data_IF_817112663860
#
_entry.id   IF_817112663860
#
_cell.length_a   1.000
_cell.length_b   1.000
_cell.length_c   1.000
_cell.angle_alpha   90.00
_cell.angle_beta   90.00
_cell.angle_gamma   90.00
#
_symmetry.space_group_name_H-M   'P 1'
#
loop_
_entity.id
_entity.type
_entity.pdbx_description
1 polymer ?
#
# COMPACT_ATOMS: atom_id res chain seq x y z
N UNK A 1 -6.71 -19.79 -24.04
CA UNK A 1 -6.85 -19.64 -25.40
C UNK A 1 -6.39 -18.64 -25.96
N UNK A 2 -6.34 -18.65 -27.22
CA UNK A 2 -5.90 -17.40 -28.11
C UNK A 2 -6.35 -16.14 -27.93
N UNK A 3 -6.26 -15.05 -27.08
CA UNK A 3 -6.55 -13.89 -27.04
C UNK A 3 -6.01 -12.74 -27.72
N UNK A 4 -4.78 -13.06 -28.55
CA UNK A 4 -4.68 -12.76 -29.29
C UNK A 4 -5.53 -11.07 -30.04
N UNK A 5 -6.62 -11.64 -30.59
CA UNK A 5 -7.39 -10.61 -31.14
C UNK A 5 -8.10 -9.61 -30.38
N UNK A 6 -7.53 -9.26 -28.99
CA UNK A 6 -7.82 -8.10 -28.36
C UNK A 6 -7.14 -7.24 -28.91
N UNK A 7 -5.77 -7.13 -29.26
CA UNK A 7 -5.03 -5.98 -29.99
C UNK A 7 -5.78 -5.28 -30.82
N UNK A 8 -6.36 -5.70 -31.61
CA UNK A 8 -7.84 -5.01 -32.29
C UNK A 8 -7.89 -3.69 -31.70
N UNK A 9 -8.51 -3.57 -30.67
CA UNK A 9 -9.27 -3.01 -29.82
C UNK A 9 -7.80 -1.49 -29.28
N UNK A 10 -6.85 -2.34 -29.24
CA UNK A 10 -5.25 -1.28 -28.16
C UNK A 10 -5.05 -0.41 -29.23
N UNK A 11 -5.61 0.35 -30.22
CA UNK A 11 -4.70 0.90 -31.37
C UNK A 11 -4.64 2.39 -30.30
N UNK A 12 -5.84 2.70 -29.67
CA UNK A 12 -5.76 3.89 -29.23
C UNK A 12 -6.49 3.86 -27.42
N UNK A 13 -5.67 4.93 -26.90
CA UNK A 13 -5.69 5.05 -25.13
C UNK A 13 -7.10 4.92 -24.53
N UNK A 14 -8.01 5.19 -25.02
CA UNK A 14 -9.28 5.69 -24.70
C UNK A 14 -9.95 4.21 -25.18
N UNK A 15 -9.34 3.54 -26.12
CA UNK A 15 -10.13 2.31 -26.52
C UNK A 15 -9.45 1.27 -25.36
N UNK A 16 -8.21 1.36 -25.21
CA UNK A 16 -7.90 0.66 -24.26
C UNK A 16 -8.23 0.72 -22.95
N UNK A 17 -8.41 1.76 -21.95
CA UNK A 17 -9.51 2.04 -21.23
C UNK A 17 -10.67 1.61 -21.40
N UNK A 18 -11.40 2.12 -22.26
CA UNK A 18 -12.79 0.75 -22.12
C UNK A 18 -12.41 -0.42 -22.28
N UNK A 19 -11.66 -1.04 -22.73
CA UNK A 19 -11.61 -2.68 -23.00
C UNK A 19 -10.82 -2.81 -21.41
N UNK A 20 -10.34 -2.15 -20.75
CA UNK A 20 -10.19 -2.45 -19.78
C UNK A 20 -10.85 -2.06 -18.72
N UNK A 21 -12.32 -1.47 -18.52
CA UNK A 21 -13.19 -0.89 -17.95
C UNK A 21 -14.29 -1.77 -18.20
N UNK A 22 -14.12 -2.57 -19.46
CA UNK A 22 -15.52 -3.58 -19.67
C UNK A 22 -15.19 -5.07 -19.21
N UNK A 23 -13.62 -5.38 -19.31
CA UNK A 23 -13.68 -6.36 -18.86
C UNK A 23 -13.83 -6.94 -17.20
N UNK A 24 -13.10 -5.60 -16.44
CA UNK A 24 -13.47 -5.84 -14.95
C UNK A 24 -14.96 -5.64 -14.70
N UNK A 25 -15.92 -5.18 -15.54
CA UNK A 25 -17.04 -4.84 -15.22
C UNK A 25 -17.93 -6.15 -15.32
N UNK A 26 -17.10 -6.78 -16.48
CA UNK A 26 -17.91 -8.35 -17.11
C UNK A 26 -17.32 -9.40 -16.15
N UNK A 27 -15.57 -9.58 -15.52
CA UNK A 27 -15.21 -10.14 -14.64
C UNK A 27 -15.97 -10.02 -13.15
N UNK A 28 -16.34 -8.49 -12.60
CA UNK A 28 -16.90 -9.08 -11.27
C UNK A 28 -18.44 -8.85 -11.66
N UNK A 29 -19.26 -9.07 -12.59
CA UNK A 29 -20.39 -9.02 -13.10
C UNK A 29 -21.10 -10.51 -11.88
N UNK A 30 -22.05 -10.80 -10.74
CA UNK A 30 -22.38 -10.98 -9.83
C UNK A 30 -23.41 -12.36 -10.39
N UNK A 31 -23.41 -12.07 -11.54
CA UNK A 31 -24.38 -13.34 -11.95
C UNK A 31 -23.50 -14.69 -12.59
N UNK A 32 -23.97 -15.79 -11.49
CA UNK A 32 -23.01 -17.10 -11.71
C UNK A 32 -22.94 -17.68 -13.12
N UNK A 33 -24.45 -17.85 -13.74
CA UNK A 33 -24.21 -17.99 -15.16
C UNK A 33 -25.15 -17.59 -15.77
N UNK A 34 -24.68 -17.09 -17.35
CA UNK A 34 -26.02 -16.44 -18.20
C UNK A 34 -26.61 -17.54 -18.66
N UNK A 35 -27.92 -17.67 -18.75
CA UNK A 35 -28.45 -18.58 -19.64
C UNK A 35 -28.33 -18.02 -21.29
N UNK A 36 -28.30 -16.60 -21.71
CA UNK A 36 -27.62 -16.16 -22.97
C UNK A 36 -26.96 -14.63 -22.50
N UNK A 37 -26.38 -14.29 -23.91
CA UNK A 37 -25.88 -13.23 -24.03
C UNK A 37 -26.59 -11.57 -23.00
N UNK A 38 -25.64 -11.47 -22.32
CA UNK A 38 -25.99 -10.24 -21.30
C UNK A 38 -26.91 -9.13 -22.05
N UNK A 39 -27.76 -8.33 -21.29
CA UNK A 39 -27.69 -6.59 -21.86
C UNK A 39 -26.48 -6.16 -21.93
N UNK A 40 -25.37 -6.14 -22.54
CA UNK A 40 -24.40 -5.27 -22.86
C UNK A 40 -24.61 -3.74 -22.05
N UNK A 41 -25.54 -3.23 -22.74
CA UNK A 41 -25.92 -2.06 -22.88
C UNK A 41 -26.42 -1.69 -21.22
N UNK A 42 -27.64 -2.22 -20.73
CA UNK A 42 -27.55 -2.65 -19.05
C UNK A 42 -25.93 -2.67 -17.93
N UNK A 43 -24.99 -3.53 -18.53
CA UNK A 43 -23.87 -3.58 -18.15
C UNK A 43 -23.17 -2.19 -17.98
N UNK A 44 -23.07 -1.88 -18.99
CA UNK A 44 -21.67 -0.94 -18.93
C UNK A 44 -22.93 0.53 -19.19
N UNK A 45 -23.84 0.82 -18.95
CA UNK A 45 -24.41 2.12 -18.45
C UNK A 45 -24.54 2.41 -16.82
N UNK A 46 -24.50 1.03 -16.18
CA UNK A 46 -24.07 1.12 -14.67
C UNK A 46 -22.03 1.75 -14.52
N UNK A 47 -21.64 1.96 -15.87
CA UNK A 47 -19.57 2.62 -15.48
C UNK A 47 -20.05 4.03 -16.43
N UNK A 48 -21.45 4.07 -17.14
CA UNK A 48 -20.96 5.57 -17.68
C UNK A 48 -20.36 6.51 -16.71
N UNK A 49 -20.50 6.77 -15.57
CA UNK A 49 -20.13 7.92 -15.22
C UNK A 49 -18.69 7.28 -15.03
N UNK A 50 -18.12 6.29 -14.77
CA UNK A 50 -16.73 6.68 -14.54
C UNK A 50 -16.35 6.43 -16.55
N UNK A 51 -16.65 5.95 -17.25
CA UNK A 51 -16.10 6.27 -18.62
C UNK A 51 -16.10 8.12 -18.70
N UNK A 52 -17.01 8.70 -18.31
CA UNK A 52 -17.30 10.34 -18.57
C UNK A 52 -16.11 10.82 -17.90
N UNK A 53 -16.25 10.39 -16.68
CA UNK A 53 -14.94 11.23 -15.75
C UNK A 53 -13.66 10.92 -16.43
N UNK A 54 -13.13 9.87 -16.68
CA UNK A 54 -12.29 9.75 -16.73
C UNK A 54 -11.42 9.90 -18.40
N UNK A 55 -12.44 9.82 -19.34
CA UNK A 55 -12.09 9.74 -20.62
C UNK A 55 -12.49 10.98 -21.20
N UNK A 56 -13.60 12.06 -20.43
CA UNK A 56 -14.42 13.25 -21.46
C UNK A 56 -15.40 12.67 -22.07
N UNK A 57 -16.62 13.06 -21.96
CA UNK A 57 -17.37 12.93 -23.17
C UNK A 57 -17.84 12.31 -24.66
N UNK A 58 -16.85 12.81 -24.98
CA UNK A 58 -16.12 12.52 -26.56
C UNK A 58 -15.67 11.21 -26.96
N UNK A 59 -14.32 10.92 -25.86
CA UNK A 59 -13.41 9.84 -25.72
C UNK A 59 -14.28 8.73 -25.08
N UNK A 60 -15.10 8.94 -24.31
CA UNK A 60 -16.38 8.16 -23.46
C UNK A 60 -17.62 7.61 -24.43
N UNK A 61 -17.76 8.21 -25.17
CA UNK A 61 -18.64 7.37 -26.41
C UNK A 61 -18.32 6.33 -27.43
N UNK A 62 -16.62 7.00 -27.68
CA UNK A 62 -16.32 5.88 -28.41
C UNK A 62 -15.49 4.47 -27.49
N UNK A 63 -15.14 4.55 -26.54
CA UNK A 63 -14.89 4.02 -25.49
C UNK A 63 -15.49 2.87 -25.10
N UNK A 64 -16.97 3.50 -25.09
CA UNK A 64 -18.13 2.55 -24.64
C UNK A 64 -18.76 1.63 -25.51
N UNK A 65 -18.46 2.27 -27.12
CA UNK A 65 -19.15 1.24 -28.83
C UNK A 65 -17.62 0.32 -28.47
N UNK A 66 -16.64 0.59 -28.04
CA UNK A 66 -15.64 -0.69 -28.13
C UNK A 66 -15.67 -1.84 -27.31
N UNK A 67 -16.06 -1.18 -26.09
CA UNK A 67 -16.31 -2.24 -25.05
C UNK A 67 -17.65 -3.04 -25.39
N UNK A 68 -18.36 -2.64 -26.09
CA UNK A 68 -19.75 -3.34 -26.50
C UNK A 68 -19.12 -4.52 -27.31
N UNK A 69 -18.28 -4.15 -28.29
CA UNK A 69 -17.67 -4.73 -29.55
C UNK A 69 -17.01 -5.69 -28.96
N UNK A 70 -15.89 -5.62 -27.65
CA UNK A 70 -14.69 -5.93 -27.00
C UNK A 70 -15.98 -7.44 -26.39
N UNK A 71 -17.10 -7.01 -25.54
CA UNK A 71 -17.51 -8.18 -24.60
C UNK A 71 -18.61 -8.87 -25.90
N UNK A 72 -19.21 -8.52 -26.89
CA UNK A 72 -19.50 -9.23 -27.99
C UNK A 72 -19.17 -10.30 -28.06
N UNK A 73 -17.60 -9.65 -28.32
CA UNK A 73 -16.67 -10.75 -28.88
C UNK A 73 -16.00 -11.50 -27.96
N UNK A 74 -15.78 -11.27 -26.74
CA UNK A 74 -15.55 -12.45 -25.69
C UNK A 74 -16.86 -13.57 -26.11
N UNK A 75 -17.76 -13.54 -25.80
CA UNK A 75 -18.76 -14.66 -26.31
C UNK A 75 -18.58 -15.13 -27.44
N UNK A 76 -18.09 -14.33 -28.25
CA UNK A 76 -18.16 -15.24 -30.19
C UNK A 76 -16.99 -16.16 -30.28
N UNK A 77 -15.69 -15.49 -29.18
CA UNK A 77 -14.79 -16.22 -29.26
C UNK A 77 -14.52 -17.34 -28.03
N UNK A 78 -15.60 -17.33 -27.05
CA UNK A 78 -15.22 -18.52 -25.96
C UNK A 78 -17.39 -18.31 -25.28
N UNK A 79 -17.72 -19.10 -26.50
CA UNK A 79 -19.32 -19.08 -26.62
C UNK A 79 -19.65 -20.04 -24.38
N UNK A 80 -18.75 -20.50 -23.90
CA UNK A 80 -18.83 -21.07 -22.76
C UNK A 80 -18.55 -19.92 -21.57
N UNK A 81 -18.19 -18.71 -21.89
CA UNK A 81 -17.89 -17.14 -21.19
C UNK A 81 -19.44 -16.90 -20.85
N UNK A 82 -20.29 -18.21 -20.94
CA UNK A 82 -22.03 -18.11 -20.21
C UNK A 82 -21.34 -18.50 -19.00
N UNK A 83 -20.67 -19.24 -18.50
CA UNK A 83 -20.42 -20.00 -17.44
C UNK A 83 -18.92 -19.17 -16.85
N UNK A 84 -19.88 -18.83 -15.35
CA UNK A 84 -18.85 -17.82 -14.58
C UNK A 84 -17.15 -18.12 -14.50
N UNK A 85 -17.57 -19.48 -14.18
CA UNK A 85 -15.90 -20.12 -14.26
C UNK A 85 -15.00 -19.86 -14.91
N UNK A 86 -15.77 -20.48 -16.32
CA UNK A 86 -14.51 -20.02 -17.47
C UNK A 86 -14.68 -18.51 -17.82
N UNK A 87 -15.99 -18.01 -17.63
CA UNK A 87 -15.71 -16.43 -18.08
C UNK A 87 -14.58 -16.26 -17.06
N UNK A 88 -14.27 -16.10 -16.09
CA UNK A 88 -13.32 -15.51 -15.63
C UNK A 88 -12.12 -15.94 -15.25
N UNK A 89 -11.95 -17.30 -15.83
CA UNK A 89 -10.49 -17.60 -16.15
C UNK A 89 -10.34 -16.84 -17.06
N UNK A 90 -10.77 -16.68 -18.56
CA UNK A 90 -10.73 -16.24 -19.60
C UNK A 90 -10.41 -14.54 -19.71
N UNK A 91 -11.60 -14.25 -18.78
CA UNK A 91 -10.93 -12.34 -18.70
C UNK A 91 -10.04 -12.29 -17.75
N UNK A 92 -9.29 -13.14 -17.15
CA UNK A 92 -8.08 -13.09 -16.22
C UNK A 92 -6.73 -13.55 -17.11
N UNK A 93 -6.86 -14.27 -17.90
CA UNK A 93 -5.80 -14.42 -19.16
C UNK A 93 -5.61 -13.19 -20.12
N UNK A 94 -6.70 -12.25 -20.22
CA UNK A 94 -6.67 -11.23 -20.97
C UNK A 94 -6.26 -10.19 -20.37
N UNK A 95 -6.64 -10.25 -18.77
CA UNK A 95 -5.95 -8.40 -18.13
C UNK A 95 -4.43 -8.48 -17.71
N UNK A 96 -4.55 -10.75 -17.48
CA UNK A 96 -2.84 -10.89 -17.04
C UNK A 96 -1.65 -10.49 -18.63
N UNK A 97 -2.05 -10.82 -19.68
CA UNK A 97 -1.48 -10.44 -20.62
C UNK A 97 -1.31 -9.47 -21.30
N UNK A 98 -2.49 -8.18 -21.25
CA UNK A 98 -2.29 -6.74 -21.23
C UNK A 98 -1.86 -6.04 -20.39
N UNK A 99 -1.66 -6.43 -19.45
CA UNK A 99 -1.97 -5.39 -17.71
C UNK A 99 -0.95 -4.64 -17.95
N UNK A 100 0.38 -4.50 -18.81
CA UNK A 100 0.95 -3.14 -18.75
C UNK A 100 0.80 -2.12 -19.68
N UNK A 101 -0.28 -2.50 -20.50
CA UNK A 101 -0.61 -1.50 -21.69
C UNK A 101 -2.15 -0.72 -20.52
N UNK A 102 -2.55 -2.04 -20.51
CA UNK A 102 -3.87 -1.07 -19.02
C UNK A 102 -3.04 -0.44 -18.13
N UNK A 103 -2.34 -0.87 -17.43
CA UNK A 103 -2.18 -0.12 -16.29
C UNK A 103 -1.16 1.52 -17.13
N UNK A 104 -0.89 1.34 -17.78
CA UNK A 104 0.20 2.56 -18.53
C UNK A 104 -0.79 3.36 -19.17
N UNK A 105 -2.21 3.18 -19.86
CA UNK A 105 -3.50 3.77 -20.20
C UNK A 105 -3.87 4.50 -19.22
N UNK A 106 -3.86 4.07 -18.12
CA UNK A 106 -5.24 4.12 -16.61
C UNK A 106 -4.32 5.07 -16.04
N UNK A 107 -2.65 5.03 -15.65
CA UNK A 107 -2.24 6.26 -15.07
C UNK A 107 -2.09 7.46 -16.48
N UNK A 108 -2.85 7.31 -17.44
CA UNK A 108 -2.77 8.73 -17.98
C UNK A 108 -3.66 9.58 -18.04
N UNK A 109 -4.92 8.56 -17.95
CA UNK A 109 -6.62 9.32 -17.20
C UNK A 109 -6.73 9.60 -15.89
N UNK A 110 -5.83 9.01 -14.80
CA UNK A 110 -5.80 9.71 -13.89
C UNK A 110 -5.13 10.51 -13.05
N UNK A 111 -6.42 11.44 -12.95
CA UNK A 111 -5.48 12.92 -12.52
C UNK A 111 -5.47 12.78 -10.99
N UNK A 112 -4.80 12.67 -10.21
CA UNK A 112 -4.80 12.98 -8.75
C UNK A 112 -4.04 14.17 -8.36
N UNK A 113 -3.78 15.08 -9.37
CA UNK A 113 -3.58 16.59 -8.84
C UNK A 113 -5.20 17.39 -8.68
N UNK A 114 -6.30 16.82 -9.33
CA UNK A 114 -7.46 17.37 -9.03
C UNK A 114 -8.43 16.79 -8.04
N UNK A 115 -7.55 15.92 -6.87
CA UNK A 115 -7.74 15.69 -5.66
C UNK A 115 -7.47 16.30 -5.03
N UNK A 116 -8.10 16.91 -3.40
CA UNK A 116 -7.62 17.43 -2.25
C UNK A 116 -7.12 16.58 -1.84
N UNK A 117 -5.84 17.48 -1.13
CA UNK A 117 -4.85 16.49 -0.65
C UNK A 117 -4.87 15.66 0.69
N UNK A 118 -6.52 16.39 1.62
CA UNK A 118 -7.11 15.48 2.56
C UNK A 118 -7.26 14.34 2.16
N UNK A 119 -8.24 14.08 0.91
CA UNK A 119 -8.59 12.77 0.09
C UNK A 119 -7.85 11.93 -0.23
N UNK A 120 -6.69 12.83 -1.20
CA UNK A 120 -4.93 11.39 -1.53
C UNK A 120 -4.51 11.19 -0.24
N UNK A 121 -4.53 11.32 0.86
CA UNK A 121 -3.71 10.65 2.13
C UNK A 121 -5.22 9.52 2.31
N UNK A 122 -6.36 10.35 2.50
CA UNK A 122 -7.16 8.93 2.66
C UNK A 122 -7.19 8.04 1.88
N UNK A 123 -7.74 7.80 0.75
CA UNK A 123 -7.26 6.92 -0.09
C UNK A 123 -6.12 6.44 -0.67
N UNK A 124 -5.00 7.12 -0.10
CA UNK A 124 -4.06 6.35 -0.07
C UNK A 124 -4.23 5.44 1.14
N UNK A 125 -4.28 5.62 2.14
CA UNK A 125 -4.60 4.56 3.30
C UNK A 125 -5.54 3.53 3.36
N UNK A 126 -6.54 4.12 2.25
CA UNK A 126 -7.58 2.56 1.47
C UNK A 126 -7.29 1.80 1.17
N UNK A 127 -6.37 2.46 0.12
CA UNK A 127 -5.63 1.65 -0.90
C UNK A 127 -4.58 0.38 -0.35
N UNK A 128 -3.94 1.12 0.85
CA UNK A 128 -3.01 0.24 1.53
C UNK A 128 -3.63 -0.84 2.25
N UNK A 129 -4.84 -0.13 3.07
CA UNK A 129 -5.71 -1.51 3.60
C UNK A 129 -6.01 -1.87 2.99
N UNK A 130 -6.49 -2.04 1.81
CA UNK A 130 -7.21 -3.54 0.91
C UNK A 130 -5.86 -3.57 0.24
N UNK A 131 -4.59 -3.47 0.27
CA UNK A 131 -3.74 -4.58 -0.58
C UNK A 131 -3.18 -5.01 0.38
N UNK A 132 -3.19 -4.72 1.89
CA UNK A 132 -2.33 -5.66 3.20
C UNK A 132 -3.47 -6.24 3.58
N UNK A 133 -4.48 -6.57 3.14
CA UNK A 133 -5.81 -7.50 3.51
C UNK A 133 -6.50 -7.10 4.69
N UNK A 134 -6.68 -5.56 5.26
CA UNK A 134 -7.27 -5.15 6.29
C UNK A 134 -8.43 -4.85 6.29
N UNK A 135 -8.70 -4.92 4.85
CA UNK A 135 -10.60 -4.71 4.15
C UNK A 135 -10.33 -5.66 3.49
N UNK A 136 -11.48 -6.45 3.87
CA UNK A 136 -12.00 -7.98 3.01
C UNK A 136 -12.21 -7.52 1.73
N UNK A 137 -11.57 -8.14 0.48
CA UNK A 137 -11.74 -8.28 -0.76
C UNK A 137 -12.45 -9.63 -0.95
N UNK A 138 -13.74 -9.38 -1.75
CA UNK A 138 -14.49 -10.36 -2.04
C UNK A 138 -13.96 -11.61 -3.15
N UNK A 139 -13.53 -10.58 -4.17
CA UNK A 139 -13.01 -11.51 -4.92
C UNK A 139 -11.92 -10.32 -5.71
N UNK A 140 -10.33 -11.31 -6.16
CA UNK A 140 -9.52 -10.73 -7.15
C UNK A 140 -9.36 -11.15 -8.45
N UNK A 141 -8.67 -10.35 -9.22
CA UNK A 141 -8.07 -11.00 -10.24
C UNK A 141 -6.64 -11.69 -10.21
N UNK A 142 -6.10 -12.19 -11.41
CA UNK A 142 -4.73 -12.44 -11.41
C UNK A 142 -4.07 -11.37 -10.98
N UNK A 143 -4.10 -10.44 -11.85
CA UNK A 143 -2.91 -9.49 -11.99
C UNK A 143 -3.76 -8.39 -10.57
N UNK A 144 -4.46 -9.18 -9.47
CA UNK A 144 -4.72 -8.11 -8.85
C UNK A 144 -5.70 -7.07 -8.72
N UNK A 145 -6.52 -6.87 -9.29
CA UNK A 145 -8.07 -5.80 -9.54
C UNK A 145 -8.70 -6.73 -8.33
N UNK A 146 -9.52 -5.94 -7.58
CA UNK A 146 -10.44 -6.47 -6.39
C UNK A 146 -12.11 -5.92 -6.74
N UNK A 147 -12.65 -6.65 -5.62
CA UNK A 147 -14.10 -6.42 -5.57
C UNK A 147 -14.12 -6.18 -3.79
N UNK A 148 -14.26 -5.51 -3.48
CA UNK A 148 -14.38 -4.89 -2.50
C UNK A 148 -16.21 -4.55 -1.87
N UNK A 149 -16.40 -4.41 -0.48
CA UNK A 149 -17.77 -3.62 -0.23
C UNK A 149 -17.40 -2.08 0.06
N UNK A 150 -18.25 -1.10 -0.17
CA UNK A 150 -18.01 -0.22 -0.43
C UNK A 150 -18.07 0.19 0.84
N UNK A 151 -18.61 -0.25 1.74
CA UNK A 151 -19.01 0.10 3.40
C UNK A 151 -17.56 -0.16 4.38
N UNK A 152 -16.97 -1.08 3.60
CA UNK A 152 -15.37 -1.44 4.19
C UNK A 152 -14.32 -0.53 3.95
N UNK A 153 -14.21 0.06 2.57
CA UNK A 153 -13.77 1.59 2.45
C UNK A 153 -13.63 2.88 3.39
N UNK A 154 -14.69 2.80 4.90
CA UNK A 154 -15.06 4.00 5.16
C UNK A 154 -14.76 3.43 6.49
N UNK A 155 -14.01 2.23 6.92
CA UNK A 155 -13.89 1.87 8.53
C UNK A 155 -12.10 1.91 8.59
N UNK A 156 -12.04 2.68 8.27
CA UNK A 156 -10.10 3.13 8.46
C UNK A 156 -9.74 3.96 9.39
N UNK A 157 -9.63 3.68 11.03
CA UNK A 157 -9.00 4.38 11.97
C UNK A 157 -9.31 5.78 12.44
N UNK A 158 -9.47 6.30 11.65
CA UNK A 158 -10.35 7.84 11.99
C UNK A 158 -11.54 8.13 11.07
N UNK A 159 -12.35 9.11 11.77
CA UNK A 159 -13.74 9.01 12.08
C UNK A 159 -14.55 10.01 10.91
N UNK A 160 -14.54 9.36 9.67
CA UNK A 160 -15.67 9.87 8.65
C UNK A 160 -17.04 9.53 9.58
N UNK A 161 -17.47 10.77 10.32
CA UNK A 161 -18.31 10.19 11.26
C UNK A 161 -19.84 10.19 11.02
N UNK A 162 -19.96 10.67 9.66
CA UNK A 162 -20.85 10.92 8.69
C UNK A 162 -20.87 10.08 7.36
N UNK A 163 -22.18 9.56 7.04
CA UNK A 163 -22.43 9.21 5.88
C UNK A 163 -22.23 10.47 4.34
N UNK A 164 -22.86 11.55 5.07
CA UNK A 164 -22.27 12.36 4.11
C UNK A 164 -21.12 12.97 3.53
N UNK A 165 -20.00 12.42 4.45
CA UNK A 165 -18.61 12.60 3.97
C UNK A 165 -18.25 11.75 3.19
N UNK A 166 -18.20 10.36 3.69
CA UNK A 166 -18.46 9.26 2.34
C UNK A 166 -18.63 9.42 0.81
N UNK A 167 -20.09 10.19 1.04
CA UNK A 167 -20.45 10.56 -0.98
C UNK A 167 -19.91 11.55 -1.39
N UNK A 168 -19.13 12.29 -0.35
CA UNK A 168 -18.15 13.63 -1.57
C UNK A 168 -16.52 12.73 -1.64
N UNK A 169 -16.32 11.19 -1.24
CA UNK A 169 -15.38 11.03 -1.41
C UNK A 169 -15.61 10.40 -2.95
N UNK A 170 -16.90 9.97 -3.51
CA UNK A 170 -17.11 8.98 -4.54
C UNK A 170 -16.56 9.68 -5.52
N UNK A 171 -16.86 11.01 -6.02
CA UNK A 171 -16.03 11.78 -7.32
C UNK A 171 -14.56 11.07 -7.43
N UNK A 172 -14.29 11.42 -6.41
CA UNK A 172 -12.57 11.33 -6.09
C UNK A 172 -12.31 9.74 -6.50
N UNK A 173 -12.90 8.73 -6.00
CA UNK A 173 -12.57 7.40 -6.28
C UNK A 173 -13.24 7.13 -7.79
N UNK A 174 -13.91 8.14 -8.54
CA UNK A 174 -13.92 7.93 -10.10
C UNK A 174 -12.52 8.36 -10.50
N UNK A 175 -12.21 9.45 -10.65
CA UNK A 175 -11.16 10.16 -10.84
C UNK A 175 -9.82 9.19 -10.46
N UNK A 176 -9.18 8.35 -9.60
CA UNK A 176 -8.56 7.41 -9.45
C UNK A 176 -9.05 6.28 -10.34
N UNK A 177 -10.06 6.08 -11.30
CA UNK A 177 -10.44 5.11 -11.73
C UNK A 177 -11.10 3.83 -10.72
N UNK A 178 -11.22 4.39 -9.94
CA UNK A 178 -12.23 3.39 -8.79
C UNK A 178 -13.65 3.38 -9.11
N UNK A 179 -14.55 2.31 -9.56
CA UNK A 179 -15.22 1.73 -10.33
C UNK A 179 -16.51 1.57 -9.17
N UNK A 180 -18.04 2.12 -9.66
CA UNK A 180 -18.95 1.94 -8.66
C UNK A 180 -19.76 0.55 -9.33
N UNK A 181 -19.47 -0.31 -9.11
CA UNK A 181 -20.23 -1.89 -9.52
C UNK A 181 -21.58 -1.96 -9.35
N UNK A 182 -21.91 -1.20 -7.88
CA UNK A 182 -23.65 -1.73 -7.27
C UNK A 182 -23.32 -0.52 -6.18
N UNK A 183 -24.79 -0.07 -5.48
CA UNK A 183 -24.90 0.74 -4.63
C UNK A 183 -23.77 0.50 -3.27
N UNK A 184 -23.40 -0.82 -3.13
CA UNK A 184 -22.64 -1.39 -2.21
C UNK A 184 -21.28 -1.87 -2.36
N UNK A 185 -21.01 -1.43 -3.82
CA UNK A 185 -19.82 -2.35 -4.47
C UNK A 185 -18.84 -1.43 -5.28
N UNK A 186 -17.28 -1.69 -4.83
CA UNK A 186 -16.75 -1.31 -5.78
C UNK A 186 -15.76 -2.04 -6.85
N UNK A 187 -15.16 -1.48 -7.74
CA UNK A 187 -14.15 -2.62 -8.54
C UNK A 187 -12.92 -1.48 -8.38
N UNK A 188 -11.68 -2.01 -8.04
CA UNK A 188 -10.11 -1.16 -7.47
C UNK A 188 -9.64 -1.69 -8.70
N UNK A 189 -9.34 -1.49 -9.85
CA UNK A 189 -8.52 -1.81 -10.56
C UNK A 189 -7.00 -2.07 -9.94
N UNK A 190 -5.75 -2.89 -10.84
CA UNK A 190 -4.76 -3.56 -10.17
C UNK A 190 -3.58 -2.47 -10.22
N UNK A 191 -3.52 -1.48 -11.10
CA UNK A 191 -2.55 -0.58 -11.26
C UNK A 191 -2.53 0.38 -10.13
N UNK A 192 -3.55 0.53 -9.53
CA UNK A 192 -3.85 1.80 -8.47
C UNK A 192 -3.50 1.22 -7.20
N UNK A 193 -4.02 -0.23 -6.83
CA UNK A 193 -2.79 -0.67 -5.42
C UNK A 193 -1.57 -1.00 -5.50
N UNK A 194 -0.85 -0.52 -6.63
CA UNK A 194 0.54 -0.68 -6.60
C UNK A 194 1.23 0.27 -5.60
N UNK A 195 2.15 -0.12 -5.26
CA UNK A 195 3.35 1.33 -4.17
C UNK A 195 3.37 2.03 -5.10
N UNK A 196 3.55 1.95 -6.11
CA UNK A 196 4.47 3.20 -6.71
C UNK A 196 2.96 4.31 -7.08
N UNK A 197 1.55 3.61 -7.36
CA UNK A 197 0.61 4.77 -7.28
C UNK A 197 0.21 4.97 -6.25
N UNK A 198 0.09 3.99 -5.34
CA UNK A 198 0.09 4.67 -3.64
C UNK A 198 0.52 5.97 -2.98
N UNK A 199 2.13 5.69 -3.37
CA UNK A 199 2.78 6.87 -3.08
C UNK A 199 2.82 7.93 -4.16
N UNK A 200 2.42 7.54 -5.32
CA UNK A 200 2.64 9.05 -6.06
C UNK A 200 0.63 9.90 -5.63
N UNK A 201 -0.24 9.21 -5.30
CA UNK A 201 -1.17 9.56 -4.19
C UNK A 201 -0.85 10.40 -3.39
N UNK A 202 -0.17 10.22 -2.62
CA UNK A 202 0.59 11.08 -1.23
C UNK A 202 1.47 11.80 -1.83
N UNK A 203 1.29 12.52 -2.78
CA UNK A 203 2.60 13.23 -3.74
C UNK A 203 3.66 13.08 -3.63
N UNK A 204 4.65 11.61 -3.79
CA UNK A 204 5.89 11.38 -3.87
C UNK A 204 5.79 10.93 -5.18
N UNK A 205 6.52 11.88 -5.97
CA UNK A 205 7.23 11.94 -7.76
C UNK A 205 8.16 10.89 -7.82
N UNK A 206 7.52 9.49 -8.21
CA UNK A 206 8.62 8.90 -8.58
C UNK A 206 9.98 8.97 -9.84
N UNK A 207 9.09 9.44 -10.81
CA UNK A 207 9.80 9.58 -12.17
C UNK A 207 10.87 10.43 -12.43
N UNK A 208 10.92 11.41 -11.77
CA UNK A 208 12.18 12.42 -11.96
C UNK A 208 13.48 11.45 -10.90
N UNK A 209 13.26 10.13 -10.25
CA UNK A 209 14.56 10.01 -9.39
C UNK A 209 14.80 8.56 -9.48
N UNK A 210 14.22 7.81 -10.02
CA UNK A 210 14.41 6.15 -11.04
C UNK A 210 15.67 6.65 -11.58
N UNK A 211 16.28 7.52 -12.00
CA UNK A 211 17.21 7.25 -13.34
C UNK A 211 19.23 8.18 -12.25
N UNK A 212 18.91 6.79 -12.02
CA UNK A 212 19.71 6.52 -10.57
C UNK A 212 20.73 5.22 -9.87
N UNK A 213 21.78 5.06 -9.69
CA UNK A 213 22.78 3.80 -9.13
C UNK A 213 22.57 4.07 -7.99
N UNK A 214 22.04 2.96 -7.21
CA UNK A 214 21.97 2.84 -5.44
C UNK A 214 23.04 3.26 -5.03
N UNK A 215 23.10 4.33 -4.48
CA UNK A 215 23.83 5.56 -3.14
C UNK A 215 23.22 5.44 -2.10
N UNK A 216 24.88 5.58 -1.28
CA UNK A 216 24.28 5.85 0.48
C UNK A 216 23.12 7.14 0.26
N UNK A 217 23.12 8.25 -0.61
CA UNK A 217 22.47 9.49 -0.53
C UNK A 217 20.82 8.87 -0.95
N UNK A 218 20.65 8.31 -1.90
CA UNK A 218 19.34 7.77 -2.29
C UNK A 218 18.74 7.05 -1.43
N UNK A 219 19.73 5.91 -0.42
CA UNK A 219 18.87 5.48 0.79
C UNK A 219 18.34 6.38 1.97
N UNK A 220 19.67 7.34 2.20
CA UNK A 220 19.50 8.52 3.36
C UNK A 220 17.80 8.92 2.77
N UNK A 221 17.97 9.73 1.79
CA UNK A 221 16.31 10.12 1.36
C UNK A 221 15.23 9.65 1.32
N UNK A 222 15.36 8.59 0.96
CA UNK A 222 13.96 7.73 0.59
C UNK A 222 13.62 7.61 2.57
N UNK A 223 14.85 6.74 3.46
CA UNK A 223 14.71 6.62 4.61
C UNK A 223 13.97 7.93 5.11
N UNK A 224 14.30 8.90 4.91
CA UNK A 224 13.65 10.48 5.73
C UNK A 224 12.58 10.58 5.21
N UNK A 225 12.02 10.33 3.88
CA UNK A 225 11.10 10.60 3.50
C UNK A 225 9.66 9.75 4.50
N UNK A 226 9.80 7.99 4.04
CA UNK A 226 9.46 7.13 5.24
C UNK A 226 9.33 7.65 6.25
N UNK A 227 9.97 7.82 7.21
CA UNK A 227 10.28 8.51 8.59
C UNK A 227 9.24 9.68 8.86
N UNK A 228 9.46 10.79 7.71
CA UNK A 228 8.69 11.74 8.16
C UNK A 228 7.12 11.75 7.43
N UNK A 229 6.73 10.25 7.28
CA UNK A 229 5.46 10.00 6.69
C UNK A 229 4.74 9.34 7.54
N UNK A 230 5.54 8.99 8.86
CA UNK A 230 5.42 8.26 9.80
C UNK A 230 5.20 9.19 10.79
N UNK A 231 5.42 10.58 10.40
CA UNK A 231 5.11 11.70 11.56
C UNK A 231 6.52 11.72 12.23
N UNK A 232 7.65 11.36 12.23
CA UNK A 232 9.13 11.71 12.91
C UNK A 232 9.81 12.73 12.37
N UNK A 233 10.19 13.53 13.20
CA UNK A 233 11.60 14.50 12.92
C UNK A 233 12.53 13.71 12.62
N UNK A 234 13.14 13.80 11.41
CA UNK A 234 14.61 13.32 11.01
C UNK A 234 15.49 14.22 10.78
N UNK A 235 16.86 13.89 11.16
CA UNK A 235 17.98 14.16 10.80
C UNK A 235 18.91 13.67 10.48
N UNK A 236 19.44 14.12 9.46
CA UNK A 236 20.52 13.31 8.86
C UNK A 236 22.16 14.38 9.02
N UNK A 237 22.86 13.30 9.07
CA UNK A 237 24.87 13.63 9.22
C UNK A 237 24.87 13.87 10.77
N UNK A 238 24.19 13.44 11.69
CA UNK A 238 24.58 14.14 12.70
C UNK A 238 26.17 13.44 13.54
N UNK A 239 27.01 14.38 13.25
CA UNK A 239 28.36 13.96 13.82
C UNK A 239 28.09 13.64 15.45
N UNK A 240 28.11 12.38 15.91
CA UNK A 240 28.76 12.37 17.46
C UNK A 240 29.93 12.53 18.03
N UNK A 241 30.07 13.29 18.57
CA UNK A 241 31.36 13.77 19.55
C UNK A 241 31.48 12.78 20.06
N UNK A 242 32.85 12.21 19.26
CA UNK A 242 34.11 11.43 20.07
C UNK A 242 35.07 11.04 19.01
N UNK A 243 36.44 10.65 19.25
CA UNK A 243 37.84 10.47 18.21
C UNK A 243 37.15 9.41 17.45
N UNK A 244 37.00 8.75 16.19
CA UNK A 244 37.13 7.75 15.62
C UNK A 244 36.55 6.47 15.83
N UNK A 245 35.43 6.60 16.24
CA UNK A 245 34.17 5.34 15.89
C UNK A 245 32.58 5.84 15.27
N UNK A 246 31.85 4.82 15.30
CA UNK A 246 30.91 4.68 13.92
C UNK A 246 30.11 5.98 13.92
N UNK A 247 29.84 6.43 12.76
CA UNK A 247 28.49 7.68 12.59
C UNK A 247 27.22 7.50 12.22
N UNK A 248 26.27 7.19 12.80
CA UNK A 248 24.85 7.85 13.06
C UNK A 248 24.67 8.37 11.51
N UNK A 249 23.87 7.61 10.45
CA UNK A 249 23.70 8.25 9.05
C UNK A 249 22.07 8.86 9.46
N UNK A 250 21.06 8.22 9.89
CA UNK A 250 19.94 9.11 10.26
C UNK A 250 19.37 9.47 11.83
N UNK A 251 18.91 10.16 12.63
CA UNK A 251 18.00 9.89 13.76
C UNK A 251 16.86 10.69 13.40
N UNK A 252 16.17 10.00 13.98
CA UNK A 252 14.44 9.56 13.59
C UNK A 252 14.01 10.08 15.35
N UNK A 253 13.01 10.93 15.18
CA UNK A 253 12.52 11.04 16.93
C UNK A 253 11.04 11.93 16.78
N UNK A 254 10.08 11.14 17.61
CA UNK A 254 8.73 11.12 17.58
C UNK A 254 7.89 11.38 18.93
N UNK A 255 7.26 11.67 19.44
CA UNK A 255 6.82 12.56 20.91
C UNK A 255 5.69 10.76 20.78
N UNK A 256 5.63 10.45 21.94
CA UNK A 256 4.59 9.11 22.14
C UNK A 256 4.47 9.55 23.49
N UNK A 257 3.31 10.56 23.54
CA UNK A 257 2.96 10.38 25.23
C UNK A 257 3.38 11.97 25.13
N UNK A 258 4.33 11.58 26.64
CA UNK A 258 4.88 12.23 27.21
C UNK A 258 6.59 11.87 27.13
N UNK A 259 6.70 11.01 26.22
CA UNK A 259 8.19 10.05 26.10
C UNK A 259 8.70 10.61 24.58
N UNK A 260 9.96 11.02 24.43
CA UNK A 260 10.21 10.50 22.95
C UNK A 260 10.88 9.92 22.31
N UNK A 261 10.37 9.00 21.46
CA UNK A 261 10.98 7.85 21.02
C UNK A 261 12.01 8.16 19.95
N UNK A 262 13.22 7.44 19.83
CA UNK A 262 14.01 8.20 18.85
C UNK A 262 14.45 6.67 18.79
N UNK A 263 15.28 6.86 16.99
CA UNK A 263 15.45 5.66 16.04
C UNK A 263 16.56 6.21 15.39
N UNK A 264 17.78 5.40 15.88
CA UNK A 264 19.07 5.87 15.01
C UNK A 264 19.25 5.01 13.93
N UNK A 265 19.30 4.76 12.79
CA UNK A 265 19.46 4.37 11.29
C UNK A 265 21.07 4.19 11.01
N UNK A 266 21.78 3.33 10.71
CA UNK A 266 22.67 2.96 10.17
C UNK A 266 23.03 2.55 9.02
N UNK A 267 22.84 2.90 7.90
CA UNK A 267 22.91 2.83 6.31
C UNK A 267 24.69 2.56 5.63
N UNK A 268 25.49 3.11 5.90
CA UNK A 268 26.86 2.63 5.99
C UNK A 268 27.02 1.39 5.21
N UNK A 269 27.02 0.11 5.84
CA UNK A 269 27.14 -1.22 5.44
C UNK A 269 26.18 -1.23 3.98
N UNK A 270 25.11 -1.11 4.00
CA UNK A 270 23.81 -1.26 2.82
C UNK A 270 24.33 -1.97 1.52
N UNK A 271 25.69 -1.68 1.27
CA UNK A 271 26.28 -3.09 -0.21
C UNK A 271 27.57 -3.61 0.89
N UNK A 272 27.67 -3.65 1.89
CA UNK A 272 28.25 -4.98 2.70
C UNK A 272 27.83 -5.89 3.86
N UNK A 273 28.63 -7.02 3.75
CA UNK A 273 27.89 -8.11 4.74
C UNK A 273 28.39 -7.33 6.13
N UNK A 274 27.33 -7.87 7.11
CA UNK A 274 27.34 -7.24 8.61
C UNK A 274 27.73 -8.31 9.03
N UNK A 275 29.18 -8.42 10.05
CA UNK A 275 30.18 -9.16 10.79
C UNK A 275 30.12 -9.06 12.16
N UNK A 276 30.33 -10.10 13.09
CA UNK A 276 30.73 -9.88 15.08
C UNK A 276 31.05 -8.39 15.24
N UNK A 277 32.34 -8.06 14.26
CA UNK A 277 33.22 -6.85 14.70
C UNK A 277 32.73 -5.89 14.43
N UNK A 278 31.49 -5.56 13.41
CA UNK A 278 30.85 -4.14 12.60
C UNK A 278 29.42 -3.96 13.87
N UNK A 279 29.16 -5.17 14.21
CA UNK A 279 28.07 -5.23 15.52
C UNK A 279 29.06 -4.40 16.61
N UNK A 280 29.99 -5.11 16.98
CA UNK A 280 30.93 -4.60 18.26
C UNK A 280 30.79 -3.29 18.53
N UNK A 281 31.34 -2.85 17.07
CA UNK A 281 31.65 -1.21 17.10
C UNK A 281 30.55 -0.49 17.57
N UNK A 282 29.66 -1.14 16.56
CA UNK A 282 27.47 -0.08 17.33
C UNK A 282 27.78 -0.47 18.68
N UNK A 283 27.78 -1.42 19.18
CA UNK A 283 27.54 -1.62 21.21
C UNK A 283 28.04 -0.75 21.78
N UNK A 284 29.84 -0.97 21.23
CA UNK A 284 30.65 0.27 21.98
C UNK A 284 30.29 1.90 21.90
N UNK A 285 29.92 2.32 20.56
CA UNK A 285 29.24 3.45 20.34
C UNK A 285 28.00 3.51 21.09
N UNK A 286 27.36 3.06 21.21
CA UNK A 286 25.95 2.90 22.12
C UNK A 286 26.09 2.74 23.86
N UNK A 287 27.10 2.42 24.34
CA UNK A 287 27.81 2.07 25.47
C UNK A 287 27.97 3.67 25.64
N UNK A 288 28.74 4.37 24.75
CA UNK A 288 29.23 5.68 25.38
C UNK A 288 28.70 6.90 24.67
N UNK A 289 27.24 6.90 24.40
CA UNK A 289 26.63 7.99 24.24
C UNK A 289 24.69 7.66 24.87
N UNK A 290 24.78 8.94 25.65
CA UNK A 290 23.22 9.02 26.53
C UNK A 290 22.19 10.41 25.79
N UNK A 291 21.07 10.38 25.49
CA UNK A 291 20.70 9.56 25.93
C UNK A 291 20.72 8.35 25.03
N UNK A 292 20.64 6.87 25.39
CA UNK A 292 20.50 5.59 23.97
C UNK A 292 19.35 5.93 23.36
N UNK A 293 19.40 5.39 22.14
CA UNK A 293 18.09 5.41 21.18
C UNK A 293 17.14 4.07 21.54
N UNK A 294 16.11 4.02 21.22
CA UNK A 294 14.95 3.47 21.75
C UNK A 294 15.12 2.22 20.71
N UNK A 295 15.45 2.67 19.82
CA UNK A 295 15.99 1.95 18.64
C UNK A 295 16.94 1.74 17.50
N UNK A 296 17.54 1.02 17.48
CA UNK A 296 18.58 0.97 16.44
C UNK A 296 18.45 0.20 15.03
N UNK A 297 18.19 0.87 13.99
CA UNK A 297 18.08 0.16 12.48
C UNK A 297 19.05 0.42 11.59
N UNK A 298 20.03 -1.23 11.03
CA UNK A 298 20.78 -1.39 10.48
C UNK A 298 20.66 -1.75 9.30
N UNK A 299 21.11 -1.56 8.26
CA UNK A 299 20.92 -1.65 7.09
C UNK A 299 22.23 -2.27 6.42
N UNK A 300 22.04 -3.63 5.63
CA UNK A 300 22.78 -4.70 5.43
C UNK A 300 22.53 -5.01 4.14
N UNK A 301 24.08 -5.78 3.56
CA UNK A 301 23.85 -6.54 2.38
C UNK A 301 23.27 -7.89 2.66
N UNK A 302 24.04 -8.73 3.60
CA UNK A 302 23.58 -9.64 4.41
C UNK A 302 24.29 -9.47 5.65
N UNK A 303 23.61 -10.27 6.65
CA UNK A 303 23.91 -10.18 8.54
C UNK A 303 24.46 -11.79 8.61
N UNK A 304 25.54 -11.89 8.97
CA UNK A 304 26.41 -13.51 9.45
C UNK A 304 25.97 -13.89 11.40
N UNK A 305 25.82 -12.69 11.76
CA UNK A 305 26.12 -12.71 13.08
C UNK A 305 24.47 -12.48 14.16
N UNK A 306 24.88 -13.31 14.96
CA UNK A 306 23.76 -13.28 16.05
C UNK A 306 23.87 -12.27 17.20
N UNK A 307 24.74 -11.44 17.16
CA UNK A 307 25.19 -10.31 18.08
C UNK A 307 23.90 -9.54 18.34
N UNK A 308 23.41 -9.00 17.47
CA UNK A 308 22.25 -7.79 17.31
C UNK A 308 21.07 -8.25 18.50
N UNK A 309 20.78 -9.33 18.50
CA UNK A 309 19.75 -10.11 19.33
C UNK A 309 20.13 -9.36 20.64
N UNK A 310 21.17 -9.27 21.77
CA UNK A 310 20.89 -8.67 23.04
C UNK A 310 20.84 -7.15 22.96
N UNK A 311 20.19 -6.43 22.01
CA UNK A 311 20.02 -4.76 22.27
C UNK A 311 18.43 -4.71 21.24
N UNK A 312 17.89 -4.14 21.18
CA UNK A 312 17.10 -3.26 20.31
C UNK A 312 17.54 -2.75 18.69
N UNK A 313 18.20 -3.83 18.02
CA UNK A 313 18.33 -3.46 17.14
C UNK A 313 17.57 -4.61 16.31
N UNK A 314 17.29 -3.90 14.78
CA UNK A 314 17.23 -4.67 14.01
C UNK A 314 17.62 -4.40 12.68
N UNK A 315 17.82 -5.30 12.12
CA UNK A 315 18.57 -5.89 10.11
C UNK A 315 17.68 -5.41 9.91
N UNK A 316 17.95 -4.76 8.35
CA UNK A 316 17.23 -4.59 7.62
C UNK A 316 18.41 -6.05 6.74
N UNK A 317 17.98 -6.66 5.88
CA UNK A 317 19.02 -7.06 4.85
C UNK A 317 18.15 -6.98 3.78
N UNK A 318 19.18 -6.49 2.43
CA UNK A 318 18.75 -5.93 1.41
C UNK A 318 19.26 -7.33 0.22
N UNK A 319 20.39 -7.70 0.69
CA UNK A 319 20.76 -8.90 -0.25
C UNK A 319 21.35 -8.21 -1.63
N UNK A 320 21.15 -8.64 -3.05
CA UNK A 320 21.75 -8.24 -4.30
C UNK A 320 21.00 -7.42 -5.06
N UNK A 321 20.44 -6.34 -4.30
CA UNK A 321 19.39 -5.46 -5.05
C UNK A 321 20.29 -4.72 -6.24
N UNK A 322 19.76 -4.94 -7.34
CA UNK A 322 20.12 -3.69 -8.63
C UNK A 322 19.72 -2.99 -8.83
N UNK A 323 18.40 -2.38 -8.60
CA UNK A 323 17.11 -1.78 -9.04
C UNK A 323 16.84 -1.07 -7.69
N UNK A 324 16.67 0.40 -7.62
CA UNK A 324 16.36 1.47 -6.53
C UNK A 324 15.08 1.28 -6.22
N UNK A 325 14.18 0.59 -7.52
CA UNK A 325 12.66 0.19 -6.70
C UNK A 325 12.54 -0.80 -5.98
N UNK A 326 12.89 -2.07 -6.19
CA UNK A 326 13.09 -3.39 -5.14
C UNK A 326 13.83 -2.69 -3.78
N UNK A 327 14.77 -1.97 -3.63
CA UNK A 327 15.56 -1.12 -2.25
C UNK A 327 13.89 -0.40 -1.51
N UNK A 328 13.26 0.24 -1.92
CA UNK A 328 12.49 1.12 -1.33
C UNK A 328 11.31 0.19 -0.86
N UNK A 329 10.91 -0.87 -1.84
CA UNK A 329 9.85 -1.69 -1.66
C UNK A 329 10.13 -2.60 -0.22
N UNK A 330 11.66 -2.93 -0.16
CA UNK A 330 12.17 -3.83 0.76
C UNK A 330 12.33 -2.74 2.29
N UNK A 331 13.05 -1.24 2.35
CA UNK A 331 12.81 -0.77 2.96
C UNK A 331 11.13 -0.31 3.60
N UNK A 332 10.39 -0.04 2.67
CA UNK A 332 9.10 0.23 3.19
C UNK A 332 8.50 -0.85 3.66
N UNK A 333 8.33 -2.26 3.12
CA UNK A 333 7.77 -3.64 4.03
C UNK A 333 8.62 -4.07 5.29
N UNK A 334 9.58 -3.96 5.48
CA UNK A 334 10.68 -4.32 6.66
C UNK A 334 10.25 -2.77 7.73
N UNK A 335 10.37 -1.57 7.44
CA UNK A 335 10.15 -0.34 8.27
C UNK A 335 8.80 -0.64 8.68
N UNK A 336 8.15 -0.62 7.99
CA UNK A 336 6.47 -0.82 8.31
C UNK A 336 6.33 -2.25 9.10
N UNK A 337 6.49 -3.23 9.00
CA UNK A 337 6.35 -4.62 9.98
C UNK A 337 7.02 -4.04 11.09
N UNK A 338 8.69 -3.21 11.61
CA UNK A 338 9.29 -3.55 12.57
C UNK A 338 7.90 -2.18 13.00
N UNK A 339 7.29 -1.09 12.67
CA UNK A 339 6.60 -0.18 13.71
C UNK A 339 5.39 -1.16 13.22
N UNK A 340 4.76 -1.67 12.99
CA UNK A 340 3.40 -2.69 13.02
C UNK A 340 3.55 -3.71 14.44
N UNK A 341 5.13 -3.97 13.73
CA UNK A 341 5.18 -5.18 15.54
C UNK A 341 5.62 -4.50 17.00
N UNK A 342 5.50 -2.82 16.62
CA UNK A 342 5.88 -2.00 18.11
C UNK A 342 4.78 -1.39 18.06
N UNK A 343 3.65 -1.33 17.39
CA UNK A 343 2.49 -0.35 17.82
C UNK A 343 1.30 -1.30 17.36
N UNK A 344 0.25 -1.85 18.26
CA UNK A 344 0.08 -1.10 19.16
C UNK A 344 -0.06 -1.81 20.79
N UNK A 345 0.59 -3.05 20.60
CA UNK A 345 0.69 -3.46 21.95
C UNK A 345 1.50 -2.64 23.03
N UNK A 346 2.13 -1.43 22.55
CA UNK A 346 2.46 -0.55 23.81
C UNK A 346 1.46 0.08 24.13
N UNK A 347 0.22 0.46 23.43
CA UNK A 347 -1.34 1.17 24.21
C UNK A 347 -2.14 0.18 24.90
N UNK A 348 -1.96 -1.25 24.48
CA UNK A 348 -2.46 -2.33 25.44
C UNK A 348 -1.71 -2.64 26.48
N UNK A 349 -0.20 -2.45 26.41
CA UNK A 349 0.85 -2.73 27.65
C UNK A 349 0.56 -1.53 28.96
N UNK A 350 0.27 -0.22 28.44
CA UNK A 350 0.06 0.70 29.37
C UNK A 350 -1.70 0.70 29.99
N UNK A 351 -2.19 0.20 29.35
CA UNK A 351 -3.76 0.06 30.06
C UNK A 351 -3.66 -1.68 30.53
N UNK A 352 -3.41 -2.21 30.11
CA UNK A 352 -2.81 -3.54 31.02
C UNK A 352 -2.14 -3.60 32.18
N UNK A 353 -1.31 -2.99 32.31
CA UNK A 353 -0.53 -2.34 33.31
C UNK A 353 -1.19 -1.50 33.96
N UNK A 354 -2.07 -0.62 33.56
CA UNK A 354 -2.62 0.23 34.35
C UNK A 354 -4.42 -0.62 35.09
N UNK A 355 -4.88 -1.97 34.07
CA UNK A 355 -5.84 -2.57 34.57
C UNK A 355 -4.95 -3.71 36.17
N UNK A 356 -3.90 -3.76 35.69
CA UNK A 356 -2.93 -4.78 36.28
C UNK A 356 -2.43 -4.56 37.94
N UNK A 357 -2.53 -2.86 38.15
CA UNK A 357 -2.48 -2.22 39.15
C UNK A 357 -3.16 -1.68 39.91
N UNK A 358 -4.48 -1.51 39.40
CA UNK A 358 -5.72 -2.05 39.86
C UNK A 358 -6.08 -2.85 40.65
N UNK A 359 -6.15 -3.86 39.26
CA UNK A 359 -6.60 -5.77 40.42
C UNK A 359 -5.33 -5.82 41.71
N UNK A 360 -4.15 -5.32 41.47
CA UNK A 360 -3.53 -5.75 42.65
C UNK A 360 -3.52 -4.83 43.95
N UNK A 361 -4.18 -3.12 43.99
CA UNK A 361 -5.02 -2.85 44.65
C UNK A 361 -6.27 -3.25 45.46
N UNK A 362 -6.98 -3.85 44.50
CA UNK A 362 -8.06 -4.42 45.01
C UNK A 362 -7.66 -5.53 45.50
N UNK A 363 -6.98 -6.55 45.07
CA UNK A 363 -7.09 -7.64 45.66
C UNK A 363 -5.74 -7.32 47.41
N UNK A 364 -5.18 -6.06 47.47
CA UNK A 364 -4.82 -5.82 48.91
C UNK A 364 -5.97 -5.74 49.52
N UNK A 365 -7.37 -4.79 49.15
CA UNK A 365 -8.21 -4.45 50.16
C UNK A 365 -9.19 -5.67 49.93
N UNK A 366 -9.11 -6.98 49.64
CA UNK A 366 -9.74 -7.99 49.64
C UNK A 366 -9.01 -8.88 50.52
N UNK A 367 -6.99 -8.88 50.83
CA UNK A 367 -6.58 -9.47 51.42
C UNK A 367 -6.71 -8.89 52.93
N UNK A 368 -6.91 -7.82 53.09
CA UNK A 368 -6.34 -6.79 53.82
C UNK A 368 -7.80 -6.80 55.18
N UNK A 369 -8.83 -7.32 54.62
CA UNK A 369 -9.88 -7.38 55.05
C UNK A 369 -10.52 -8.23 56.04
N UNK A 370 -9.70 -9.28 56.48
CA UNK A 370 -9.82 -10.24 57.24
C UNK A 370 -8.45 -10.58 58.04
N UNK A 371 -8.26 -9.48 58.85
CA UNK A 371 -7.76 -9.78 60.26
C UNK A 371 -7.89 -8.35 61.17
N UNK A 372 -8.30 -8.56 62.10
CA UNK A 372 -8.34 -8.33 63.21
C UNK A 372 -9.75 -7.39 63.67
N UNK A 373 -10.74 -7.29 64.65
CA UNK A 373 -10.67 -8.45 65.82
C UNK A 373 -11.76 -7.84 66.22
#
# INVERSE_FOLDING_TARGET
MNVDWVDKYLSRDHNCLGIYIALLALRFDRRSNYEKIINIDELLNQYRITYNTLLGPENAYQALRMSEEFILEVFNKCPECLEAKIRFKFLDEIESKYYNIFKKVLYRFVNIYEIPDEYREYLAKVLEHIKYGRIPVIDRTSSGSVYVLRYDLYDIDEPIKNVSEIDKLIPYMYKLGIFKASNTRCIIPAPILEDKFIMKLRGFEFEEYIKGTLSQVSIKHYLTQILTLMKYDVRSNVKTISYEQEKIDLIASKEIGSNRFTIWILTRWFNTDLTDDKVRKIIEMLELHEPRPNLVIILCKRCYTNLYKKLNFFIIELGELKVLEDLVDRLRREIFKIFLEISPISRYLDQVLSILNELKNISKYMHGGYLVR
#
